data_IF_881222968350
#
_entry.id   IF_881222968350
#
_cell.length_a   1.000
_cell.length_b   1.000
_cell.length_c   1.000
_cell.angle_alpha   90.00
_cell.angle_beta   90.00
_cell.angle_gamma   90.00
#
_symmetry.space_group_name_H-M   'P 1'
#
loop_
_entity.id
_entity.type
_entity.pdbx_description
1 polymer ?
#
# COMPACT_ATOMS: atom_id res chain seq x y z
N UNK A 1 0.08 -5.11 17.33
CA UNK A 1 -1.13 -6.05 16.95
C UNK A 1 -1.53 -5.33 15.67
N UNK A 2 -1.77 -4.05 15.71
CA UNK A 2 -3.01 -3.11 14.88
C UNK A 2 -1.53 -2.67 13.32
N UNK A 3 -0.46 -2.67 13.86
CA UNK A 3 0.78 -2.37 12.75
C UNK A 3 1.15 -3.79 12.14
N UNK A 4 0.92 -4.92 12.53
CA UNK A 4 1.23 -6.49 11.74
C UNK A 4 0.44 -6.52 10.94
N UNK A 5 -1.11 -6.14 10.95
CA UNK A 5 -2.04 -5.87 10.00
C UNK A 5 -2.06 -5.48 9.09
N UNK A 6 -1.70 -3.71 9.16
CA UNK A 6 -1.15 -3.10 7.73
C UNK A 6 -0.47 -3.25 7.12
N UNK A 7 0.70 -3.79 7.53
CA UNK A 7 1.96 -4.44 7.26
C UNK A 7 1.26 -5.79 6.10
N UNK A 8 0.71 -6.66 6.70
CA UNK A 8 0.19 -7.90 6.24
C UNK A 8 -0.94 -7.72 4.52
N UNK A 9 -1.59 -7.03 5.08
CA UNK A 9 -1.86 -6.15 4.19
C UNK A 9 -1.64 -5.48 2.82
N UNK A 10 -0.52 -4.91 3.06
CA UNK A 10 0.40 -4.81 1.81
C UNK A 10 1.11 -5.02 1.04
N UNK A 11 1.50 -6.40 2.09
CA UNK A 11 2.53 -7.25 1.13
C UNK A 11 1.26 -8.13 0.22
N UNK A 12 0.82 -8.92 1.42
CA UNK A 12 -0.57 -8.81 0.35
C UNK A 12 -0.48 -8.84 -1.17
N UNK A 13 -1.32 -7.57 -1.16
CA UNK A 13 -1.53 -6.55 -1.91
C UNK A 13 -0.41 -7.02 -3.06
N UNK A 14 1.27 -6.51 -2.88
CA UNK A 14 2.49 -6.55 -3.41
C UNK A 14 1.97 -7.72 -4.21
N UNK A 15 2.26 -8.83 -3.24
CA UNK A 15 2.16 -10.44 -3.77
C UNK A 15 1.11 -10.37 -5.03
N UNK A 16 0.23 -10.38 -4.76
CA UNK A 16 -1.35 -10.64 -5.78
C UNK A 16 -1.40 -10.19 -6.47
N UNK A 17 -1.54 -8.57 -6.38
CA UNK A 17 -2.20 -7.02 -7.35
C UNK A 17 -0.76 -6.85 -8.28
N UNK A 18 0.91 -7.29 -7.31
CA UNK A 18 1.89 -6.45 -8.62
C UNK A 18 1.55 -5.58 -8.76
N UNK A 19 1.60 -5.34 -10.10
CA UNK A 19 1.43 -4.29 -11.59
C UNK A 19 0.35 -4.01 -10.94
N UNK A 20 -0.83 -4.38 -10.91
CA UNK A 20 -2.08 -3.23 -10.80
C UNK A 20 -2.03 -2.27 -9.20
N UNK A 21 -1.37 -3.07 -8.29
CA UNK A 21 -1.28 -2.04 -7.23
C UNK A 21 -0.27 -0.72 -7.79
N UNK A 22 0.73 -1.36 -8.23
CA UNK A 22 2.33 -0.48 -8.30
C UNK A 22 1.33 0.28 -9.29
N UNK A 23 0.83 0.27 -10.38
CA UNK A 23 0.02 1.09 -11.61
C UNK A 23 -0.91 2.10 -10.60
N UNK A 24 -1.69 1.58 -9.95
CA UNK A 24 -2.55 2.73 -8.66
C UNK A 24 -1.49 2.95 -7.74
N UNK A 25 -0.67 3.09 -7.12
CA UNK A 25 0.58 3.87 -6.79
C UNK A 25 0.66 5.37 -7.70
N UNK A 26 1.26 4.30 -8.57
CA UNK A 26 1.71 5.40 -9.85
C UNK A 26 0.38 6.74 -10.18
N UNK A 27 -0.61 6.19 -10.17
CA UNK A 27 -1.37 6.96 -10.52
C UNK A 27 -2.35 7.94 -9.42
N UNK A 28 -1.97 7.22 -8.28
CA UNK A 28 -2.66 8.35 -7.26
C UNK A 28 -1.35 9.63 -7.02
N UNK A 29 -0.35 9.23 -6.79
CA UNK A 29 0.50 10.42 -7.22
C UNK A 29 0.45 11.44 -8.39
N UNK A 30 -0.01 11.07 -9.63
CA UNK A 30 -0.38 11.71 -10.18
C UNK A 30 -1.67 12.80 -10.08
N UNK A 31 -2.07 12.81 -8.85
CA UNK A 31 -3.44 13.27 -8.93
C UNK A 31 -2.77 14.71 -7.79
N UNK A 32 -1.18 14.48 -7.41
CA UNK A 32 -0.93 15.51 -6.42
C UNK A 32 -0.51 16.64 -7.76
N UNK A 33 -0.15 18.08 -7.32
CA UNK A 33 0.37 18.74 -8.19
C UNK A 33 1.66 18.79 -7.81
N UNK A 34 2.32 17.52 -7.11
CA UNK A 34 3.62 17.74 -6.45
C UNK A 34 4.43 16.70 -8.04
N UNK A 35 5.70 17.78 -7.88
CA UNK A 35 6.11 16.97 -9.16
C UNK A 35 7.00 16.08 -8.73
N UNK A 36 6.61 14.51 -9.26
CA UNK A 36 7.93 13.75 -9.42
C UNK A 36 9.00 13.69 -10.22
N UNK A 37 9.79 12.76 -9.98
CA UNK A 37 10.66 12.48 -11.29
C UNK A 37 10.19 11.12 -11.70
N UNK A 38 10.44 10.60 -12.94
CA UNK A 38 9.27 9.58 -13.44
C UNK A 38 10.30 8.57 -13.04
N UNK A 39 9.79 7.03 -12.67
CA UNK A 39 10.32 6.21 -12.14
C UNK A 39 11.32 5.36 -13.54
N UNK A 40 12.67 5.15 -13.74
CA UNK A 40 13.32 4.84 -14.68
C UNK A 40 12.51 3.40 -15.60
N UNK A 41 11.74 2.36 -14.45
CA UNK A 41 11.02 1.39 -15.61
C UNK A 41 9.73 1.49 -14.32
N UNK A 42 8.76 0.99 -14.93
CA UNK A 42 7.31 0.55 -14.21
C UNK A 42 7.06 -0.47 -14.72
N UNK A 43 7.64 -1.16 -15.43
CA UNK A 43 7.11 -2.92 -15.53
C UNK A 43 7.66 -3.90 -14.40
N UNK A 44 7.27 -4.60 -14.26
CA UNK A 44 7.28 -5.89 -12.87
C UNK A 44 7.90 -6.70 -13.89
N UNK A 45 9.25 -7.52 -14.09
CA UNK A 45 9.55 -8.43 -14.55
C UNK A 45 8.96 -9.85 -13.28
N UNK A 46 9.31 -9.51 -12.67
CA UNK A 46 9.22 -10.44 -11.66
C UNK A 46 9.11 -10.03 -9.39
N UNK A 47 8.31 -10.78 -8.64
CA UNK A 47 9.00 -10.79 -7.38
C UNK A 47 10.23 -10.97 -7.21
N UNK A 48 11.20 -10.38 -6.19
CA UNK A 48 12.69 -10.85 -5.67
C UNK A 48 11.94 -10.99 -4.10
N UNK A 49 13.39 -11.68 -3.83
CA UNK A 49 13.15 -12.76 -2.49
C UNK A 49 13.13 -11.38 -1.38
N UNK A 50 12.49 -11.30 -0.41
CA UNK A 50 12.40 -10.22 0.65
C UNK A 50 13.22 -10.14 2.42
N UNK A 51 13.90 -11.63 1.74
CA UNK A 51 14.70 -12.05 2.60
C UNK A 51 16.36 -12.20 2.46
N UNK A 52 16.74 -11.37 3.24
CA UNK A 52 18.39 -11.15 2.99
C UNK A 52 18.90 -11.50 4.21
N UNK A 53 20.32 -12.75 3.75
CA UNK A 53 21.25 -12.96 4.63
C UNK A 53 22.51 -11.95 4.70
N UNK A 54 22.90 -11.10 5.39
CA UNK A 54 24.01 -10.47 5.94
C UNK A 54 24.71 -11.63 5.97
N UNK A 55 26.41 -10.94 6.18
CA UNK A 55 27.69 -11.71 6.38
C UNK A 55 26.96 -11.77 7.88
N UNK A 56 26.90 -10.87 8.62
CA UNK A 56 26.86 -11.30 10.25
C UNK A 56 25.10 -12.18 10.44
N UNK A 57 24.79 -12.81 9.79
CA UNK A 57 23.70 -13.72 9.82
C UNK A 57 22.59 -13.54 9.97
N UNK A 58 22.07 -12.21 10.10
CA UNK A 58 21.04 -11.47 10.65
C UNK A 58 20.29 -11.14 9.09
N UNK A 59 19.20 -11.90 9.72
CA UNK A 59 18.06 -12.07 8.64
C UNK A 59 17.77 -10.18 8.34
N UNK A 60 18.11 -9.15 7.35
CA UNK A 60 16.98 -8.40 6.60
C UNK A 60 16.15 -8.68 6.14
N UNK A 61 14.36 -8.25 6.50
CA UNK A 61 13.18 -8.62 6.21
C UNK A 61 12.64 -7.48 5.86
N UNK A 62 13.25 -7.06 4.52
CA UNK A 62 12.50 -6.05 3.49
C UNK A 62 10.60 -6.30 3.60
N UNK A 63 10.29 -5.36 3.75
CA UNK A 63 8.59 -5.66 3.25
C UNK A 63 8.13 -6.22 2.13
N UNK A 64 8.72 -5.49 0.62
CA UNK A 64 8.58 -6.01 -0.86
C UNK A 64 9.62 -5.73 -1.83
N UNK A 65 9.78 -6.58 -2.61
CA UNK A 65 10.62 -6.38 -3.85
C UNK A 65 10.83 -6.62 -4.78
N UNK A 66 10.80 -5.84 -6.24
CA UNK A 66 10.40 -6.23 -7.75
C UNK A 66 11.45 -5.99 -8.25
N UNK A 67 11.89 -6.98 -9.05
CA UNK A 67 12.61 -6.90 -10.07
C UNK A 67 12.16 -6.40 -11.26
N UNK A 68 12.32 -5.03 -11.75
CA UNK A 68 11.84 -4.32 -12.98
C UNK A 68 12.52 -5.28 -14.24
N UNK A 69 12.01 -4.85 -15.36
CA UNK A 69 12.21 -5.04 -16.91
C UNK A 69 13.44 -4.56 -17.34
N UNK A 70 13.90 -3.66 -17.21
CA UNK A 70 15.80 -2.93 -17.01
C UNK A 70 16.99 -3.19 -15.97
N UNK A 71 15.95 -4.56 -15.61
CA UNK A 71 16.76 -5.56 -14.47
C UNK A 71 17.20 -4.14 -13.22
N UNK A 72 16.74 -3.08 -13.06
CA UNK A 72 16.66 -2.49 -12.04
C UNK A 72 15.72 -3.18 -10.48
N UNK A 73 15.66 -2.10 -9.42
CA UNK A 73 14.73 -2.73 -8.24
C UNK A 73 13.93 -1.99 -7.60
N UNK A 74 12.68 -1.90 -7.33
CA UNK A 74 11.68 -1.56 -6.44
C UNK A 74 11.63 -2.19 -5.16
N UNK A 75 12.07 -1.09 -4.47
CA UNK A 75 12.10 -1.82 -2.95
C UNK A 75 10.64 -1.19 -2.08
N UNK A 76 9.49 -1.52 -1.73
CA UNK A 76 8.45 -1.00 -1.23
C UNK A 76 8.58 -1.23 0.17
N UNK A 77 8.83 -0.34 1.05
CA UNK A 77 8.38 -0.37 2.51
C UNK A 77 7.02 0.50 2.70
N UNK A 78 6.57 -0.01 3.82
CA UNK A 78 5.44 0.18 4.48
C UNK A 78 5.57 0.79 6.29
N UNK A 79 4.93 2.33 6.86
CA UNK A 79 4.81 2.72 7.63
C UNK A 79 3.72 3.13 8.19
N UNK A 80 3.24 2.46 9.49
CA UNK A 80 1.58 2.90 10.25
C UNK A 80 2.16 3.79 10.69
N UNK A 81 2.46 5.04 10.40
CA UNK A 81 2.39 6.05 11.18
C UNK A 81 3.54 7.34 10.52
N UNK A 82 3.97 7.77 11.29
CA UNK A 82 4.80 9.04 11.06
C UNK A 82 6.17 8.39 10.87
N UNK A 83 7.04 9.04 9.26
CA UNK A 83 8.43 8.45 9.31
C UNK A 83 9.18 9.19 10.23
N UNK A 84 9.67 8.41 10.79
CA UNK A 84 11.05 9.52 11.81
C UNK A 84 12.28 9.08 11.11
N UNK A 85 13.96 10.04 11.76
CA UNK A 85 15.10 9.58 11.18
C UNK A 85 15.23 7.92 10.67
N UNK A 86 14.62 7.32 11.89
CA UNK A 86 15.54 5.83 12.34
C UNK A 86 14.41 4.96 11.21
N UNK A 87 13.11 5.40 10.62
CA UNK A 87 12.37 5.00 9.98
C UNK A 87 13.46 4.57 8.18
N UNK A 88 13.57 6.11 8.06
CA UNK A 88 14.32 6.58 6.90
C UNK A 88 15.85 5.78 6.82
N UNK A 89 16.34 5.58 8.16
CA UNK A 89 17.88 5.58 7.96
C UNK A 89 17.88 3.48 8.01
N UNK A 90 16.67 3.05 8.44
CA UNK A 90 16.56 1.51 8.48
C UNK A 90 15.99 1.22 6.98
N UNK A 91 15.62 2.01 6.15
CA UNK A 91 14.96 1.75 4.63
C UNK A 91 16.38 1.80 4.04
N UNK A 92 16.51 2.95 4.30
CA UNK A 92 17.87 3.60 3.51
C UNK A 92 19.27 1.73 3.76
N UNK A 93 19.27 1.72 5.09
CA UNK A 93 20.65 -0.03 5.29
C UNK A 93 19.70 -0.73 4.26
N UNK A 94 18.71 -1.01 3.76
CA UNK A 94 18.17 -2.57 3.29
C UNK A 94 18.40 -1.55 1.82
N UNK A 95 18.56 -0.41 1.43
CA UNK A 95 18.34 -0.80 0.01
C UNK A 95 19.67 -0.76 0.00
N UNK A 96 21.09 -0.31 0.70
CA UNK A 96 22.61 -0.68 0.56
C UNK A 96 22.96 -2.16 1.06
N UNK A 97 21.88 -2.89 1.56
CA UNK A 97 22.53 -4.46 1.66
C UNK A 97 21.77 -5.39 0.27
N UNK A 98 20.63 -4.64 -0.06
CA UNK A 98 19.89 -5.13 -1.74
C UNK A 98 21.01 -4.76 -2.41
N UNK A 99 21.13 -3.34 -3.13
CA UNK A 99 22.98 -3.77 -3.77
C UNK A 99 23.66 -4.31 -3.65
N UNK A 100 24.26 -4.25 -2.21
CA UNK A 100 25.50 -5.23 -2.37
C UNK A 100 25.42 -6.42 -3.26
N UNK A 101 23.75 -7.01 -2.79
CA UNK A 101 23.95 -8.64 -2.98
C UNK A 101 23.29 -8.07 -4.96
N UNK A 102 23.23 -7.20 -5.28
CA UNK A 102 22.41 -7.72 -6.92
C UNK A 102 23.16 -6.46 -7.54
N UNK A 103 24.22 -5.92 -7.05
CA UNK A 103 24.85 -4.89 -7.94
C UNK A 103 24.23 -3.43 -8.72
N UNK A 104 22.29 -3.96 -8.41
CA UNK A 104 21.63 -3.07 -9.05
C UNK A 104 21.22 -2.03 -8.97
N UNK A 105 20.70 -0.57 -9.54
CA UNK A 105 20.03 0.02 -9.25
C UNK A 105 18.97 0.11 -8.05
N UNK A 106 18.89 0.24 -6.90
CA UNK A 106 17.38 0.26 -6.48
C UNK A 106 16.76 1.19 -6.09
N UNK A 107 15.48 1.60 -6.62
CA UNK A 107 14.68 2.47 -6.19
C UNK A 107 13.42 2.47 -5.14
N UNK A 108 13.65 3.11 -3.96
CA UNK A 108 12.74 3.18 -2.87
C UNK A 108 11.64 3.57 -2.88
N UNK A 109 10.29 2.96 -2.80
CA UNK A 109 9.39 3.72 -2.59
C UNK A 109 8.39 3.56 -0.99
N UNK A 110 8.42 4.79 -0.42
CA UNK A 110 7.45 4.42 0.98
C UNK A 110 6.39 4.46 0.95
N UNK A 111 5.01 3.79 1.55
CA UNK A 111 3.73 4.04 1.56
C UNK A 111 3.87 4.14 3.65
N UNK A 112 2.95 5.44 3.30
CA UNK A 112 2.64 5.69 4.62
C UNK A 112 1.13 5.84 5.03
N UNK A 113 0.57 5.68 6.47
CA UNK A 113 -0.65 6.15 6.69
C UNK A 113 -0.34 6.80 7.35
N UNK A 114 0.65 7.65 8.13
CA UNK A 114 1.07 8.80 8.49
C UNK A 114 0.77 10.27 7.94
N UNK A 115 0.37 11.25 8.93
CA UNK A 115 0.73 12.43 8.26
C UNK A 115 1.84 13.06 7.78
N UNK A 116 1.45 13.60 6.44
CA UNK A 116 2.73 14.05 5.74
C UNK A 116 3.53 15.49 6.41
N UNK A 117 2.80 16.20 7.05
CA UNK A 117 3.43 17.56 7.97
C UNK A 117 4.14 17.09 9.17
N UNK A 118 4.07 15.91 9.80
CA UNK A 118 4.59 15.55 11.14
C UNK A 118 5.47 14.36 10.31
N UNK A 119 5.93 14.07 9.05
CA UNK A 119 7.14 12.95 8.84
C UNK A 119 8.34 13.54 8.54
N UNK A 120 9.27 12.80 8.92
CA UNK A 120 10.11 13.03 7.80
C UNK A 120 10.28 12.93 6.27
N UNK A 121 11.16 13.06 5.35
CA UNK A 121 11.08 12.76 4.48
C UNK A 121 12.35 12.29 3.76
N UNK A 122 13.57 12.52 4.46
CA UNK A 122 15.33 12.44 4.32
C UNK A 122 15.77 12.40 4.96
N UNK A 123 17.00 11.63 5.85
CA UNK A 123 17.72 11.51 6.37
C UNK A 123 18.89 11.90 6.23
N UNK A 124 20.10 12.35 7.53
CA UNK A 124 21.46 12.77 7.13
C UNK A 124 21.78 11.09 7.70
N UNK A 125 22.98 10.24 6.78
CA UNK A 125 23.46 9.27 7.22
C UNK A 125 24.97 10.10 7.38
N UNK A 126 25.27 10.33 8.80
CA UNK A 126 26.50 10.55 8.97
C UNK A 126 26.69 12.15 9.05
N UNK A 127 27.77 12.90 8.63
CA UNK A 127 27.39 14.32 8.10
C UNK A 127 27.90 14.74 6.63
N UNK A 128 27.74 13.62 5.71
CA UNK A 128 27.68 14.26 4.48
C UNK A 128 26.90 13.70 4.00
N UNK A 129 26.02 12.58 4.36
CA UNK A 129 25.74 11.53 3.20
C UNK A 129 24.21 11.60 3.57
N UNK A 130 22.75 11.83 2.47
CA UNK A 130 21.91 12.02 2.74
C UNK A 130 21.37 10.63 2.01
N UNK A 131 20.04 10.80 2.46
CA UNK A 131 19.36 9.34 2.17
C UNK A 131 17.96 9.89 1.96
N UNK A 132 17.71 9.64 0.72
CA UNK A 132 15.85 9.95 0.40
C UNK A 132 15.57 9.02 -0.65
N UNK A 133 14.39 8.33 -0.13
CA UNK A 133 13.66 7.59 -0.95
C UNK A 133 13.43 8.19 -2.54
N UNK A 134 12.95 7.59 -3.19
CA UNK A 134 12.67 8.08 -4.78
C UNK A 134 11.22 8.56 -4.70
N UNK A 135 10.41 8.05 -3.75
CA UNK A 135 9.00 8.53 -3.30
C UNK A 135 8.73 7.78 -1.95
N UNK A 136 7.79 8.83 -1.75
CA UNK A 136 7.16 8.79 -0.42
C UNK A 136 5.41 8.64 -0.36
N UNK A 137 4.89 8.00 -0.21
CA UNK A 137 3.17 7.91 -0.94
C UNK A 137 2.46 8.05 0.78
N UNK A 138 2.19 9.08 1.06
CA UNK A 138 1.24 9.48 1.76
C UNK A 138 -0.16 9.53 2.00
N UNK A 139 -0.60 8.27 2.32
CA UNK A 139 -2.06 7.94 1.88
C UNK A 139 -2.96 9.05 2.00
N UNK A 140 -2.45 9.63 3.56
CA UNK A 140 -3.73 10.65 3.94
C UNK A 140 -3.77 11.59 3.15
N UNK A 141 -2.98 11.78 2.17
CA UNK A 141 -2.97 12.97 1.14
C UNK A 141 -3.64 13.05 -0.09
N UNK A 142 -4.55 12.01 0.00
CA UNK A 142 -5.53 11.63 -1.31
C UNK A 142 -6.57 11.55 -0.86
N UNK A 143 -7.60 12.48 -1.62
CA UNK A 143 -9.15 12.13 -1.12
C UNK A 143 -10.19 10.78 -1.31
N UNK A 144 -10.44 10.43 -0.24
CA UNK A 144 -11.20 8.99 -0.18
C UNK A 144 -12.60 9.44 -0.31
N UNK A 145 -13.39 10.51 0.14
CA UNK A 145 -14.98 10.73 -0.15
C UNK A 145 -15.19 10.64 -1.48
N UNK A 146 -14.49 11.21 -2.31
CA UNK A 146 -14.51 11.21 -3.71
C UNK A 146 -14.30 9.76 -4.16
N UNK A 147 -13.63 9.06 -4.05
CA UNK A 147 -13.33 7.86 -4.70
C UNK A 147 -14.33 7.39 -4.13
N UNK A 148 -14.66 6.74 -2.65
CA UNK A 148 -15.82 5.93 -2.17
C UNK A 148 -16.86 6.32 -3.21
N UNK A 149 -17.17 7.79 -3.26
CA UNK A 149 -18.38 8.38 -4.32
C UNK A 149 -18.15 7.88 -5.84
N UNK A 150 -17.00 7.60 -6.23
CA UNK A 150 -16.84 7.03 -8.05
C UNK A 150 -17.02 5.66 -7.91
N UNK A 151 -16.63 5.15 -6.76
CA UNK A 151 -16.96 3.42 -6.95
C UNK A 151 -18.27 2.68 -6.51
N UNK A 152 -18.88 4.03 -5.38
CA UNK A 152 -20.52 3.68 -5.33
C UNK A 152 -20.81 3.67 -6.33
N UNK A 153 -21.25 5.09 -7.02
CA UNK A 153 -22.08 4.90 -8.70
C UNK A 153 -22.04 3.97 -9.33
N UNK A 154 -20.63 3.15 -8.95
CA UNK A 154 -20.33 2.38 -10.53
C UNK A 154 -20.52 1.08 -9.94
N UNK A 155 -21.02 0.83 -8.74
CA UNK A 155 -21.66 -0.77 -8.01
C UNK A 155 -23.38 -0.03 -8.20
N UNK A 156 -23.64 0.81 -7.76
CA UNK A 156 -25.20 1.12 -8.18
C UNK A 156 -26.30 1.22 -9.41
N UNK A 157 -24.92 1.15 -10.40
CA UNK A 157 -25.20 1.38 -12.01
C UNK A 157 -25.05 -0.08 -12.29
N UNK A 158 -24.68 -1.15 -11.38
CA UNK A 158 -23.98 -2.39 -12.09
C UNK A 158 -22.67 -2.46 -13.17
N UNK A 159 -22.25 -1.67 -13.14
CA UNK A 159 -20.76 -1.54 -14.21
C UNK A 159 -20.10 -2.83 -13.63
N UNK A 160 -19.01 -2.93 -14.13
CA UNK A 160 -17.99 -3.49 -13.97
C UNK A 160 -16.91 -2.80 -13.16
N UNK A 161 -16.01 -3.50 -12.45
CA UNK A 161 -15.17 -2.94 -11.63
C UNK A 161 -13.94 -3.11 -11.95
N UNK A 162 -12.77 -2.52 -11.99
CA UNK A 162 -11.60 -2.55 -12.22
C UNK A 162 -10.49 -2.98 -11.58
N UNK A 163 -9.57 -3.28 -11.69
CA UNK A 163 -8.59 -3.29 -10.56
C UNK A 163 -8.44 -2.02 -9.52
N UNK A 164 -8.31 -1.05 -10.16
CA UNK A 164 -8.43 0.21 -8.95
C UNK A 164 -9.21 0.67 -8.41
N UNK A 165 -10.89 -0.13 -9.26
CA UNK A 165 -12.10 0.13 -8.14
C UNK A 165 -11.79 -0.79 -6.49
N UNK A 166 -11.13 -1.86 -6.69
CA UNK A 166 -11.01 -2.48 -6.36
C UNK A 166 -10.25 -2.33 -4.83
N UNK A 167 -9.02 -1.57 -5.49
CA UNK A 167 -8.27 -1.42 -4.65
C UNK A 167 -8.53 0.04 -4.11
N UNK A 168 -9.33 1.13 -4.25
CA UNK A 168 -9.78 1.92 -3.98
C UNK A 168 -10.63 1.31 -2.68
N UNK A 169 -11.77 0.70 -2.84
CA UNK A 169 -12.83 -0.16 -2.04
C UNK A 169 -11.54 -0.36 -0.92
N UNK A 170 -10.00 -1.01 -0.93
CA UNK A 170 -9.69 -1.60 0.37
C UNK A 170 -8.83 -0.41 1.18
N UNK A 171 -8.42 0.62 -0.06
CA UNK A 171 -7.25 2.25 0.86
C UNK A 171 -8.27 3.28 1.25
N UNK A 172 -9.09 3.08 0.73
CA UNK A 172 -10.06 4.57 1.39
C UNK A 172 -10.05 4.70 2.69
N UNK A 173 -10.40 3.85 3.49
CA UNK A 173 -10.15 3.75 5.33
C UNK A 173 -8.99 4.33 5.44
N UNK A 174 -7.86 4.32 5.12
CA UNK A 174 -6.52 5.19 5.09
C UNK A 174 -6.28 6.58 4.32
N UNK A 175 -7.14 6.61 3.67
CA UNK A 175 -6.95 8.20 2.63
C UNK A 175 -7.61 9.08 3.30
N UNK A 176 -7.31 10.30 2.94
CA UNK A 176 -8.20 11.56 3.52
C UNK A 176 -9.86 11.23 3.63
N UNK A 177 -10.24 11.20 4.66
CA UNK A 177 -11.68 11.25 4.54
C UNK A 177 -12.60 12.14 5.42
N UNK A 178 -13.57 12.65 5.30
CA UNK A 178 -14.90 13.37 6.33
C UNK A 178 -15.12 12.72 7.34
N UNK A 179 -15.37 11.77 6.91
CA UNK A 179 -15.71 10.59 8.37
C UNK A 179 -14.63 9.70 8.85
N UNK A 180 -14.94 9.38 10.08
CA UNK A 180 -13.98 8.03 10.43
C UNK A 180 -13.80 6.89 9.72
N UNK A 181 -12.67 6.17 9.85
CA UNK A 181 -12.12 4.82 8.73
C UNK A 181 -13.39 4.03 9.30
N UNK A 182 -13.66 3.73 10.61
CA UNK A 182 -14.66 2.64 11.34
C UNK A 182 -16.06 2.82 10.21
N UNK A 183 -16.43 4.01 9.97
CA UNK A 183 -17.41 4.37 9.37
C UNK A 183 -17.24 4.13 7.94
N UNK A 184 -16.18 4.50 7.17
CA UNK A 184 -15.85 4.32 6.12
C UNK A 184 -16.16 2.79 5.94
N UNK A 185 -15.43 1.83 6.74
CA UNK A 185 -15.67 0.40 6.13
C UNK A 185 -16.75 0.03 6.43
N UNK A 186 -17.47 0.02 7.69
CA UNK A 186 -18.96 -0.18 7.47
C UNK A 186 -19.44 0.13 6.21
N UNK A 187 -19.88 1.30 5.96
CA UNK A 187 -20.65 1.34 4.48
C UNK A 187 -19.97 1.03 3.24
N UNK A 188 -18.77 0.66 3.33
CA UNK A 188 -17.99 -0.36 2.47
C UNK A 188 -18.55 -1.56 1.85
N UNK A 189 -18.34 -2.35 3.32
CA UNK A 189 -18.59 -3.56 3.56
C UNK A 189 -20.39 -4.27 3.11
N UNK A 190 -20.83 -2.75 3.57
CA UNK A 190 -22.17 -2.48 3.14
C UNK A 190 -22.59 -2.90 1.46
N UNK A 191 -22.27 -2.07 0.90
CA UNK A 191 -21.74 -2.38 -0.51
C UNK A 191 -21.30 -3.67 -1.31
N UNK A 192 -20.67 -4.41 -0.22
CA UNK A 192 -19.87 -5.74 -1.06
C UNK A 192 -20.84 -6.37 -1.40
N UNK A 193 -21.98 -6.85 -1.31
CA UNK A 193 -23.43 -7.49 -1.65
C UNK A 193 -23.78 -7.33 -3.45
N UNK A 194 -23.48 -5.95 -3.08
CA UNK A 194 -24.15 -5.65 -4.52
C UNK A 194 -23.57 -5.36 -5.29
N UNK A 195 -22.00 -6.11 -5.25
CA UNK A 195 -20.94 -6.06 -6.30
C UNK A 195 -20.84 -7.25 -7.13
N UNK A 196 -21.50 -7.64 -8.44
CA UNK A 196 -21.95 -8.30 -9.29
C UNK A 196 -20.85 -8.52 -10.08
N UNK A 197 -20.28 -7.82 -11.01
CA UNK A 197 -19.01 -7.97 -12.15
C UNK A 197 -18.01 -7.58 -11.95
N UNK A 198 -17.29 -8.70 -11.07
CA UNK A 198 -15.88 -8.72 -10.87
C UNK A 198 -15.37 -10.19 -11.31
N UNK A 199 -14.23 -9.93 -11.33
CA UNK A 199 -13.48 -11.60 -11.35
C UNK A 199 -13.57 -12.29 -10.41
N UNK A 200 -13.00 -13.49 -10.55
CA UNK A 200 -13.05 -14.54 -9.69
C UNK A 200 -11.44 -14.27 -8.56
N UNK A 201 -10.54 -13.37 -9.24
CA UNK A 201 -9.29 -13.10 -8.68
C UNK A 201 -9.18 -11.78 -7.82
N UNK A 202 -10.18 -10.55 -8.42
CA UNK A 202 -10.89 -9.48 -7.58
C UNK A 202 -11.97 -9.98 -6.26
N UNK A 203 -12.90 -11.23 -6.81
CA UNK A 203 -14.12 -11.29 -5.57
C UNK A 203 -12.52 -12.13 -4.57
N UNK A 204 -12.10 -12.52 -4.82
CA UNK A 204 -10.95 -13.70 -3.66
C UNK A 204 -9.90 -11.65 -2.37
N UNK A 205 -9.48 -11.53 -3.72
CA UNK A 205 -8.60 -9.97 -3.27
C UNK A 205 -9.65 -9.06 -2.26
N UNK A 206 -10.43 -8.73 -2.85
CA UNK A 206 -11.18 -7.51 -2.39
C UNK A 206 -12.24 -8.61 -0.84
N UNK A 207 -12.48 -9.44 -0.68
CA UNK A 207 -12.53 -9.81 0.38
C UNK A 207 -11.87 -10.57 1.06
N UNK A 208 -10.32 -10.84 1.18
CA UNK A 208 -9.47 -10.87 1.67
C UNK A 208 -8.75 -9.19 2.29
N UNK A 209 -9.01 -8.40 1.49
CA UNK A 209 -8.70 -7.05 1.62
C UNK A 209 -9.20 -6.52 2.89
N UNK A 210 -10.68 -6.12 2.61
CA UNK A 210 -11.42 -6.29 3.30
C UNK A 210 -11.66 -6.74 4.56
N UNK A 211 -11.46 -7.93 4.98
CA UNK A 211 -11.45 -8.78 6.23
C UNK A 211 -10.26 -8.17 7.27
N UNK A 212 -8.96 -7.81 6.29
CA UNK A 212 -7.67 -6.78 7.33
C UNK A 212 -8.10 -6.00 7.69
N UNK A 213 -8.89 -5.18 6.52
CA UNK A 213 -9.23 -3.60 6.77
C UNK A 213 -9.97 -3.24 8.25
N UNK A 214 -11.18 -4.53 7.99
CA UNK A 214 -11.90 -4.75 9.24
C UNK A 214 -11.50 -4.86 10.50
N UNK A 215 -10.46 -6.04 10.39
CA UNK A 215 -9.84 -5.82 11.82
C UNK A 215 -8.90 -4.71 12.28
N UNK A 216 -8.49 -3.87 11.24
CA UNK A 216 -7.43 -3.06 11.24
C UNK A 216 -8.49 -1.58 12.38
N UNK A 217 -9.67 -1.48 11.75
CA UNK A 217 -10.45 -0.22 12.03
C UNK A 217 -11.42 -0.50 12.81
N UNK A 218 -12.21 -1.92 13.19
CA UNK A 218 -13.18 -2.23 13.73
C UNK A 218 -12.81 -2.79 15.53
N UNK A 219 -12.98 -1.57 16.06
CA UNK A 219 -12.26 -2.78 17.72
C UNK A 219 -13.33 -3.39 18.20
N UNK A 220 -14.50 -3.06 18.39
CA UNK A 220 -15.48 -3.91 18.70
C UNK A 220 -15.97 -5.25 18.18
N UNK A 221 -15.93 -5.86 18.93
CA UNK A 221 -16.21 -7.97 18.22
C UNK A 221 -17.35 -7.96 18.12
N UNK A 222 -18.62 -7.56 18.49
CA UNK A 222 -19.91 -7.85 17.65
C UNK A 222 -20.13 -7.40 16.74
N UNK A 223 -19.60 -5.81 16.16
CA UNK A 223 -19.79 -4.68 15.53
C UNK A 223 -18.52 -5.93 14.57
N UNK A 224 -17.20 -6.27 14.36
CA UNK A 224 -16.90 -7.04 13.32
C UNK A 224 -17.35 -7.75 12.94
N UNK A 225 -17.98 -9.03 13.91
CA UNK A 225 -18.71 -9.72 13.45
C UNK A 225 -19.90 -9.69 11.84
N UNK A 226 -20.57 -8.80 12.88
CA UNK A 226 -22.07 -8.28 11.90
C UNK A 226 -21.22 -7.40 10.16
N UNK A 227 -20.46 -7.20 10.36
CA UNK A 227 -19.91 -6.59 9.21
C UNK A 227 -18.81 -7.71 8.22
N UNK A 228 -17.63 -8.06 9.04
CA UNK A 228 -17.98 -9.90 8.51
C UNK A 228 -18.77 -10.79 7.69
N UNK A 229 -19.95 -10.79 8.05
CA UNK A 229 -21.26 -11.53 7.77
C UNK A 229 -21.47 -10.56 6.36
N UNK A 230 -21.44 -9.00 6.14
CA UNK A 230 -21.91 -8.17 5.09
C UNK A 230 -20.98 -8.73 4.12
N UNK A 231 -19.60 -8.51 4.55
CA UNK A 231 -18.83 -8.34 3.45
C UNK A 231 -18.56 -9.83 2.60
N UNK A 232 -19.25 -10.84 2.86
CA UNK A 232 -19.38 -12.21 2.30
C UNK A 232 -20.03 -12.15 0.53
N UNK A 233 -18.86 -11.81 -0.57
CA UNK A 233 -19.80 -11.89 -1.81
C UNK A 233 -20.46 -13.66 -1.65
N UNK A 234 -21.71 -13.65 -2.13
CA UNK A 234 -22.77 -14.12 -3.01
C UNK A 234 -22.05 -14.90 -4.14
#
# INVERSE_FOLDING_TARGET
MIYQKQDKLIKGLAKYYGQDLFDYLEALEKETDEIHEPLPCTKIKKVYSTELITPNFKGLLMDFVYEMVDDSYIHYEHYSGNLTHGNLTHTGRYDMELHEETGKPINTIIISTGNPNKSETECWIGKVNKYTPIRIIFLKKYPGDQRLKNVKIKIENNKKLTAFDILDLIFIPFLNTTRNSEEIVKEICGYVSKITKITTKQTKILTWGLWLTTEIFIKNPETLEKVRTMSTLK
#
